data_IF_113994305949
#
_entry.id   IF_113994305949
#
_cell.length_a   1.000
_cell.length_b   1.000
_cell.length_c   1.000
_cell.angle_alpha   90.00
_cell.angle_beta   90.00
_cell.angle_gamma   90.00
#
_symmetry.space_group_name_H-M   'P 1'
#
loop_
_entity.id
_entity.type
_entity.pdbx_description
1 polymer ?
#
# COMPACT_ATOMS: atom_id res chain seq x y z
N UNK A 1 1.64 9.58 -2.21
CA UNK A 1 2.75 8.84 -1.02
C UNK A 1 4.02 9.86 -1.05
N UNK A 2 4.33 10.25 -0.22
CA UNK A 2 5.76 11.19 0.59
C UNK A 2 6.56 10.34 1.11
N UNK A 3 7.81 10.38 0.56
CA UNK A 3 9.15 10.35 1.57
C UNK A 3 10.17 10.52 1.33
N UNK A 4 10.61 12.03 1.99
CA UNK A 4 11.28 13.28 1.73
C UNK A 4 12.71 12.74 2.33
N UNK A 5 12.97 11.54 3.03
CA UNK A 5 14.27 10.77 3.82
C UNK A 5 14.92 9.93 2.72
N UNK A 6 14.18 9.99 1.19
CA UNK A 6 14.58 8.51 0.43
C UNK A 6 13.75 8.43 -0.15
N UNK A 7 13.99 6.51 -1.06
CA UNK A 7 13.67 5.98 -2.06
C UNK A 7 12.43 7.51 -3.29
N UNK A 8 12.58 8.07 -3.70
CA UNK A 8 12.28 9.07 -4.38
C UNK A 8 11.38 8.22 -5.44
N UNK A 9 11.61 7.48 -5.95
CA UNK A 9 11.11 6.51 -6.97
C UNK A 9 9.77 6.20 -6.23
N UNK A 10 9.75 6.45 -5.15
CA UNK A 10 8.27 5.37 -4.43
C UNK A 10 7.28 6.61 -4.20
N UNK A 11 7.92 7.80 -4.58
CA UNK A 11 6.50 8.90 -3.90
C UNK A 11 5.64 9.46 -5.47
N UNK A 12 4.68 9.80 -4.96
CA UNK A 12 3.86 10.18 -6.42
C UNK A 12 2.08 9.89 -5.98
N UNK A 13 1.94 9.63 -6.84
CA UNK A 13 0.21 8.57 -7.11
C UNK A 13 -0.02 7.61 -7.32
N UNK A 14 -1.03 6.66 -5.93
CA UNK A 14 -1.26 5.43 -6.79
C UNK A 14 -2.60 5.31 -6.97
N UNK A 15 -3.03 4.89 -8.29
CA UNK A 15 -4.06 4.32 -8.45
C UNK A 15 -4.54 3.01 -8.06
N UNK A 16 -5.64 2.37 -7.91
CA UNK A 16 -5.99 1.14 -7.52
C UNK A 16 -6.12 0.84 -9.10
N UNK A 17 -5.53 -0.72 -9.40
CA UNK A 17 -5.65 -1.71 -10.08
C UNK A 17 -6.69 -2.96 -10.79
N UNK A 18 -7.83 -2.35 -11.15
CA UNK A 18 -9.28 -3.17 -10.98
C UNK A 18 -8.99 -4.58 -11.04
N UNK A 19 -9.36 -5.73 -10.18
CA UNK A 19 -9.58 -6.75 -10.35
C UNK A 19 -8.42 -7.73 -9.94
N UNK A 20 -6.98 -6.83 -9.38
CA UNK A 20 -5.77 -7.36 -8.62
C UNK A 20 -5.84 -6.89 -7.30
N UNK A 21 -5.28 -8.31 -6.81
CA UNK A 21 -5.43 -8.70 -5.16
C UNK A 21 -4.24 -9.14 -5.19
N UNK A 22 -3.54 -8.88 -4.04
CA UNK A 22 -2.41 -9.43 -3.15
C UNK A 22 -2.98 -9.80 -2.00
N UNK A 23 -3.20 -11.03 -1.71
CA UNK A 23 -3.66 -11.63 -0.13
C UNK A 23 -4.64 -11.55 0.41
N UNK A 24 -5.32 -11.17 -0.60
CA UNK A 24 -7.05 -10.70 -0.05
C UNK A 24 -7.28 -9.66 -0.24
N UNK A 25 -6.56 -8.59 -0.70
CA UNK A 25 -6.66 -7.06 -0.19
C UNK A 25 -5.77 -6.36 -1.51
N UNK A 26 -6.90 -5.06 -1.95
CA UNK A 26 -6.61 -4.25 -3.13
C UNK A 26 -5.28 -4.70 -3.65
N UNK A 27 -4.78 -4.25 -4.57
CA UNK A 27 -3.35 -3.61 -5.19
C UNK A 27 -3.52 -2.27 -6.14
N UNK A 28 -2.58 -1.55 -5.31
CA UNK A 28 -2.65 -0.01 -6.15
C UNK A 28 -1.14 0.00 -6.80
N UNK A 29 -1.18 0.51 -7.92
CA UNK A 29 -0.52 1.00 -9.20
C UNK A 29 0.49 2.08 -9.08
N UNK A 30 1.77 2.39 -8.89
CA UNK A 30 2.15 4.24 -9.04
C UNK A 30 2.11 4.67 -10.27
N UNK A 31 1.25 5.83 -10.78
CA UNK A 31 0.53 5.96 -12.31
C UNK A 31 2.22 6.31 -12.75
N UNK A 32 3.16 7.03 -12.14
CA UNK A 32 4.38 7.11 -12.74
C UNK A 32 5.74 6.56 -12.32
N UNK A 33 5.48 5.49 -12.42
CA UNK A 33 6.42 4.12 -11.91
C UNK A 33 6.29 3.38 -12.18
N UNK A 34 7.31 2.02 -11.48
CA UNK A 34 6.95 0.47 -11.79
C UNK A 34 7.04 0.27 -10.03
N UNK A 35 6.41 0.96 -8.88
CA UNK A 35 6.38 0.58 -7.64
C UNK A 35 4.61 0.08 -7.81
N UNK A 36 4.67 -1.06 -6.81
CA UNK A 36 3.40 -1.29 -6.40
C UNK A 36 2.99 -1.37 -4.94
N UNK A 37 1.70 -0.73 -4.38
CA UNK A 37 1.45 -0.83 -3.03
C UNK A 37 0.90 -2.25 -2.88
N UNK A 38 0.82 -3.05 -1.77
CA UNK A 38 0.05 -4.61 -1.85
C UNK A 38 0.73 -4.86 -0.28
N UNK A 39 -0.47 -5.74 -0.05
CA UNK A 39 -0.76 -6.48 1.71
C UNK A 39 0.20 -7.79 1.51
N UNK A 40 1.14 -7.68 2.30
CA UNK A 40 2.56 -8.72 2.27
C UNK A 40 1.88 -10.11 2.72
N UNK A 41 2.64 -11.35 2.59
CA UNK A 41 1.95 -12.66 3.58
C UNK A 41 1.79 -12.21 4.88
N UNK A 42 2.58 -11.41 5.24
CA UNK A 42 2.51 -10.88 6.96
C UNK A 42 1.36 -9.96 7.37
N UNK A 43 0.73 -9.76 6.58
CA UNK A 43 -0.77 -8.60 6.92
C UNK A 43 -0.13 -7.34 7.05
N UNK A 44 1.31 -7.11 6.45
CA UNK A 44 1.74 -5.42 6.45
C UNK A 44 1.55 -5.04 5.03
N UNK A 45 1.55 -3.81 4.97
CA UNK A 45 1.61 -2.88 3.38
C UNK A 45 2.96 -2.94 3.23
N UNK A 46 3.20 -2.94 2.00
CA UNK A 46 4.38 -2.97 0.97
C UNK A 46 4.75 -2.32 -0.23
N UNK A 47 5.63 -0.95 -0.31
CA UNK A 47 5.94 -0.83 -1.18
C UNK A 47 7.43 -1.56 -1.97
N UNK A 48 6.51 -1.86 -3.07
CA UNK A 48 8.11 -3.02 -4.04
C UNK A 48 7.63 -2.82 -5.40
N UNK A 49 8.84 -3.10 -6.03
CA UNK A 49 9.07 -3.26 -7.82
C UNK A 49 8.61 -4.53 -8.46
N UNK A 50 9.05 -4.76 -9.32
CA UNK A 50 8.81 -6.13 -10.19
C UNK A 50 8.84 -7.44 -9.70
N UNK A 51 9.78 -7.31 -9.20
CA UNK A 51 9.65 -8.86 -8.27
C UNK A 51 8.62 -9.11 -7.57
N UNK A 52 8.33 -8.14 -6.69
CA UNK A 52 6.86 -8.72 -5.72
C UNK A 52 5.87 -8.91 -6.86
N UNK A 53 5.49 -7.88 -7.93
CA UNK A 53 4.58 -8.41 -9.19
C UNK A 53 4.89 -9.85 -9.64
N UNK A 54 5.98 -10.26 -10.23
CA UNK A 54 6.15 -11.68 -10.80
C UNK A 54 5.74 -12.73 -9.91
N UNK A 55 6.50 -12.72 -8.47
CA UNK A 55 5.81 -13.16 -8.21
C UNK A 55 4.22 -13.60 -7.10
N UNK A 56 3.19 -12.91 -8.25
CA UNK A 56 2.37 -12.51 -7.96
C UNK A 56 1.64 -11.84 -6.79
N UNK A 57 2.66 -11.08 -6.06
CA UNK A 57 2.47 -10.75 -4.61
C UNK A 57 2.51 -11.81 -3.37
N UNK A 58 2.78 -12.74 -3.78
CA UNK A 58 3.34 -13.77 -2.71
C UNK A 58 4.29 -13.82 -1.92
N UNK A 59 4.38 -12.69 -1.58
CA UNK A 59 5.43 -12.55 -0.44
C UNK A 59 5.29 -11.12 0.42
N UNK A 60 6.17 -11.49 1.02
CA UNK A 60 6.25 -10.12 2.18
C UNK A 60 7.49 -9.15 2.48
N UNK A 61 8.02 -8.62 0.91
CA UNK A 61 9.07 -8.09 0.46
C UNK A 61 9.24 -6.20 0.06
N UNK A 62 9.58 -5.47 0.26
CA UNK A 62 9.91 -4.42 -0.23
C UNK A 62 10.41 -3.22 0.02
N UNK A 63 10.84 -2.18 -0.57
CA UNK A 63 11.15 -1.00 0.08
C UNK A 63 11.03 -0.18 0.83
N UNK A 64 9.84 -0.08 1.33
CA UNK A 64 9.26 0.86 2.54
C UNK A 64 8.11 -0.60 2.63
N UNK A 65 8.12 -0.54 4.02
CA UNK A 65 6.68 -1.58 4.72
C UNK A 65 6.27 -0.69 5.81
N UNK A 66 5.15 -1.20 5.91
CA UNK A 66 4.22 -0.94 7.58
C UNK A 66 4.85 -1.57 8.72
N UNK A 67 5.42 -0.86 10.03
CA UNK A 67 5.53 -1.36 11.02
C UNK A 67 4.86 -2.20 11.74
N UNK A 68 3.45 -2.28 10.95
CA UNK A 68 2.30 -2.68 12.07
C UNK A 68 1.64 -3.86 10.80
N UNK A 69 0.68 -4.76 11.43
CA UNK A 69 -0.25 -5.77 10.70
C UNK A 69 -1.50 -4.72 10.66
N UNK A 70 -1.79 -4.31 9.06
CA UNK A 70 -2.84 -3.66 9.01
C UNK A 70 -4.17 -4.26 9.53
N UNK A 71 -4.75 -5.46 9.79
CA UNK A 71 -5.58 -6.09 10.26
C UNK A 71 -7.15 -4.79 9.25
N UNK A 72 -6.78 -5.03 7.84
CA UNK A 72 -7.90 -4.71 7.30
C UNK A 72 -8.30 -2.80 7.06
N UNK A 73 -7.12 -2.46 7.95
CA UNK A 73 -7.12 -0.41 7.18
C UNK A 73 -6.27 -0.83 6.27
N UNK A 74 -6.80 0.45 4.96
CA UNK A 74 -6.10 0.80 4.01
C UNK A 74 -4.83 2.22 4.74
N UNK A 75 -3.76 1.74 3.61
CA UNK A 75 -2.71 2.33 4.01
C UNK A 75 -2.74 4.02 4.70
N UNK A 76 -3.55 5.10 4.03
CA UNK A 76 -3.62 6.49 4.75
C UNK A 76 -4.42 5.91 5.97
N UNK A 77 -5.13 5.02 6.44
CA UNK A 77 -5.91 4.87 7.72
C UNK A 77 -4.64 4.17 9.02
N UNK A 78 -3.65 3.82 8.26
CA UNK A 78 -2.53 3.52 9.74
C UNK A 78 -2.02 4.62 10.35
N UNK A 79 -1.99 5.79 9.69
CA UNK A 79 -1.71 6.50 10.16
C UNK A 79 -0.09 7.32 10.23
N UNK A 80 0.60 8.26 10.67
CA UNK A 80 1.64 8.43 10.56
C UNK A 80 2.61 7.92 11.54
N UNK A 81 3.96 7.68 11.20
CA UNK A 81 5.29 7.15 11.94
C UNK A 81 5.26 5.52 12.00
N UNK A 82 3.76 4.98 11.10
CA UNK A 82 4.15 3.39 11.03
C UNK A 82 4.45 3.33 10.13
N UNK A 83 5.49 3.38 9.20
CA UNK A 83 6.11 2.99 8.12
C UNK A 83 7.84 3.04 8.41
N UNK A 84 8.37 2.02 8.02
CA UNK A 84 10.04 1.76 7.49
C UNK A 84 10.19 1.44 6.44
N UNK A 85 11.63 1.96 6.29
CA UNK A 85 12.12 2.23 4.71
C UNK A 85 13.30 1.12 4.90
N UNK A 86 13.60 0.46 3.64
CA UNK A 86 15.43 0.07 3.21
C UNK A 86 16.50 1.13 3.10
N UNK A 87 17.27 1.09 4.06
CA UNK A 87 18.85 1.29 4.06
C UNK A 87 19.80 1.09 4.00
N UNK A 88 20.24 0.36 2.94
CA UNK A 88 21.18 -0.08 2.63
C UNK A 88 20.96 -1.55 2.61
N UNK A 89 21.75 -2.27 3.87
CA UNK A 89 21.01 -3.98 4.34
C UNK A 89 19.71 -4.17 5.20
N UNK A 90 19.25 -2.67 6.09
CA UNK A 90 18.68 -2.71 7.14
C UNK A 90 17.67 -1.78 6.92
N UNK A 91 16.44 -2.04 7.97
CA UNK A 91 15.59 -0.81 7.75
C UNK A 91 15.25 -0.19 9.09
N UNK A 92 14.71 1.54 8.34
CA UNK A 92 15.28 2.62 9.27
C UNK A 92 13.37 3.12 9.82
N UNK A 93 13.07 3.48 10.82
CA UNK A 93 11.82 4.20 10.76
C UNK A 93 11.34 5.32 10.13
N UNK A 94 10.40 5.38 9.33
CA UNK A 94 10.69 7.00 8.58
C UNK A 94 9.05 7.64 8.86
N UNK A 95 9.47 8.19 9.80
CA UNK A 95 7.79 8.52 10.59
C UNK A 95 7.50 10.02 9.16
N UNK A 96 8.43 10.53 8.58
CA UNK A 96 7.66 11.10 7.57
C UNK A 96 7.42 10.66 6.37
N UNK A 97 7.40 9.35 6.67
CA UNK A 97 6.35 8.91 4.95
C UNK A 97 5.17 8.68 5.24
N UNK A 98 3.99 9.39 4.20
CA UNK A 98 2.59 9.74 4.73
C UNK A 98 2.15 8.77 3.06
N UNK A 99 0.83 7.82 3.63
CA UNK A 99 -0.12 7.57 2.36
C UNK A 99 -1.45 8.42 2.70
N UNK A 100 -2.13 9.30 1.63
CA UNK A 100 -3.44 10.11 1.57
C UNK A 100 -4.00 9.61 0.50
N UNK A 101 -5.56 9.34 1.19
CA UNK A 101 -6.86 8.82 0.15
C UNK A 101 -6.51 10.07 -0.57
N UNK A 102 -6.50 10.01 -2.16
CA UNK A 102 -6.45 11.33 -3.13
C UNK A 102 -7.78 12.00 -2.74
N UNK A 103 -8.41 12.82 -2.53
CA UNK A 103 -9.68 13.42 -2.15
C UNK A 103 -10.67 13.22 -3.47
N UNK A 104 -11.80 12.42 -3.53
CA UNK A 104 -12.33 12.07 -4.43
C UNK A 104 -12.88 13.10 -5.02
N UNK A 105 -12.76 13.77 -6.56
CA UNK A 105 -13.53 14.69 -7.22
C UNK A 105 -15.04 13.79 -7.66
N UNK A 106 -16.00 14.38 -6.67
CA UNK A 106 -17.31 13.88 -6.49
C UNK A 106 -18.05 13.06 -7.80
N UNK A 107 -18.39 11.34 -7.48
CA UNK A 107 -18.97 10.69 -8.02
C UNK A 107 -18.82 9.18 -8.13
N UNK A 108 -20.07 8.99 -7.14
CA UNK A 108 -20.60 7.45 -7.64
C UNK A 108 -19.56 6.00 -6.88
N UNK A 109 -18.27 6.43 -6.30
CA UNK A 109 -17.84 5.23 -5.90
C UNK A 109 -17.87 4.79 -4.31
N UNK A 110 -18.45 5.40 -3.61
CA UNK A 110 -18.27 4.69 -1.96
C UNK A 110 -19.79 3.98 -1.64
N UNK A 111 -20.24 3.79 -2.61
CA UNK A 111 -21.36 2.73 -2.99
C UNK A 111 -20.76 1.21 -3.11
N UNK A 112 -19.60 1.18 -3.28
CA UNK A 112 -18.88 -0.28 -3.82
C UNK A 112 -18.05 -0.99 -2.48
N UNK A 113 -17.35 0.27 -1.92
CA UNK A 113 -16.86 -0.53 -0.39
C UNK A 113 -17.59 -0.78 0.36
N UNK A 114 -18.87 -0.51 0.38
CA UNK A 114 -19.97 -0.80 1.73
C UNK A 114 -20.54 -2.18 1.67
N UNK A 115 -20.32 -2.97 -0.03
CA UNK A 115 -20.48 -4.43 0.04
C UNK A 115 -19.95 -5.07 0.35
N UNK A 116 -18.50 -4.90 0.10
CA UNK A 116 -17.84 -6.32 0.37
C UNK A 116 -17.52 -6.61 1.44
N UNK A 117 -18.01 -5.74 2.69
CA UNK A 117 -17.41 -5.44 3.89
C UNK A 117 -18.91 -5.91 4.72
N UNK A 118 -19.90 -6.15 4.61
CA UNK A 118 -21.22 -6.26 4.71
C UNK A 118 -21.70 -8.08 4.52
N UNK A 119 -21.24 -8.88 3.41
CA UNK A 119 -21.11 -9.44 2.90
C UNK A 119 -20.33 -10.66 3.77
N UNK A 120 -19.93 -10.87 5.04
CA UNK A 120 -19.66 -11.19 5.99
C UNK A 120 -19.83 -11.45 7.50
N UNK A 121 -21.48 -11.14 7.65
CA UNK A 121 -21.65 -10.75 8.65
C UNK A 121 -23.39 -11.98 8.43
N UNK A 122 -23.71 -12.68 7.39
CA UNK A 122 -24.88 -13.39 6.88
C UNK A 122 -24.40 -14.74 6.51
#
# INVERSE_FOLDING_TARGET
>A
MDSPNGHLSCIGEYALLPGEQANGYPVWKQKVGDRWLYSGLDGKWYIAGKEAKDRGFQCASGVIHSTIVHLGMTPDQLGQGRWVRKYGSDFVEDVAIKFSAAAEGGGAWASFFNRALQARLE
#
